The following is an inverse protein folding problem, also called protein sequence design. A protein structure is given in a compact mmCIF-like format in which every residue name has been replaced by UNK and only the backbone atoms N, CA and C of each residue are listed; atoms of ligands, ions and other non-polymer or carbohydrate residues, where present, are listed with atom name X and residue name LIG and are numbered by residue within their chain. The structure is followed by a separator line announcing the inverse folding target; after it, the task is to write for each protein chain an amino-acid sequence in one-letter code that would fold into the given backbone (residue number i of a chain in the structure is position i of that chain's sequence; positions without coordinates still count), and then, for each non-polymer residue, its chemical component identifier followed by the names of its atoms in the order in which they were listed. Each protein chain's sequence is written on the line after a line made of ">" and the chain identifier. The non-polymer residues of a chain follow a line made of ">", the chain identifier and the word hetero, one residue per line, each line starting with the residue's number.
data_IF_006154743581
#
_entry.id   IF_006154743581
#
_cell.length_a   1.000
_cell.length_b   1.000
_cell.length_c   1.000
_cell.angle_alpha   90.00
_cell.angle_beta   90.00
_cell.angle_gamma   90.00
#
_symmetry.space_group_name_H-M   'P 1'
#
loop_
_entity.id
_entity.type
_entity.pdbx_description
1 polymer ?
#
# COMPACT_ATOMS: atom_id res chain seq x y z
N UNK A 1 3.19 29.59 18.76
CA UNK A 1 2.28 29.81 17.75
C UNK A 1 1.35 27.81 18.16
N UNK A 2 0.07 28.01 18.39
CA UNK A 2 -1.30 26.84 18.90
C UNK A 2 -0.99 26.56 17.39
N UNK A 3 -0.77 25.00 16.74
CA UNK A 3 -0.86 24.95 15.60
C UNK A 3 -2.41 24.34 15.30
N UNK A 4 -3.35 23.54 16.16
CA UNK A 4 -4.22 23.67 15.93
C UNK A 4 -5.29 24.96 15.14
N UNK A 5 -4.73 26.27 15.77
CA UNK A 5 -4.94 27.87 15.40
C UNK A 5 -4.58 27.96 14.47
N UNK A 6 -3.23 27.52 14.14
CA UNK A 6 -3.04 28.02 12.49
C UNK A 6 -3.31 26.85 11.67
N UNK A 7 -3.95 25.54 11.49
CA UNK A 7 -4.32 25.01 10.73
C UNK A 7 -6.09 25.58 10.52
N UNK A 8 -6.52 25.61 11.48
CA UNK A 8 -7.97 26.79 11.16
C UNK A 8 -7.76 28.23 10.86
N UNK A 9 -6.76 28.84 10.73
CA UNK A 9 -6.55 29.46 9.37
C UNK A 9 -6.54 28.87 8.01
N UNK A 10 -5.53 27.78 8.31
CA UNK A 10 -5.16 27.53 6.84
C UNK A 10 -6.40 26.98 5.96
N UNK A 11 -7.27 25.84 6.71
CA UNK A 11 -8.67 25.80 6.56
C UNK A 11 -9.69 26.97 6.36
N UNK A 12 -10.02 28.09 6.85
CA UNK A 12 -10.54 28.96 6.27
C UNK A 12 -10.27 29.52 5.21
N UNK A 13 -8.78 29.71 4.83
CA UNK A 13 -8.44 30.47 3.23
C UNK A 13 -8.68 29.24 2.24
N UNK A 14 -8.76 28.40 2.48
CA UNK A 14 -8.90 27.04 2.06
C UNK A 14 -10.18 27.19 1.19
N UNK A 15 -11.04 27.46 2.33
CA UNK A 15 -12.54 27.70 1.78
C UNK A 15 -13.18 28.83 0.90
N UNK A 16 -12.54 29.59 0.90
CA UNK A 16 -12.61 30.51 -0.10
C UNK A 16 -11.93 29.98 -1.58
N UNK A 17 -10.95 29.18 -1.84
CA UNK A 17 -10.22 28.91 -2.96
C UNK A 17 -11.22 27.50 -3.14
N UNK A 18 -12.11 27.04 -2.48
CA UNK A 18 -12.36 25.59 -2.71
C UNK A 18 -13.36 25.67 -3.88
N UNK A 19 -14.03 26.57 -5.02
CA UNK A 19 -14.56 26.64 -6.40
C UNK A 19 -13.35 26.39 -7.44
N UNK A 20 -11.79 26.65 -7.11
CA UNK A 20 -10.80 26.32 -7.95
C UNK A 20 -10.90 24.62 -8.21
N UNK A 21 -11.48 24.19 -7.60
CA UNK A 21 -11.19 22.25 -6.85
C UNK A 21 -12.44 21.72 -8.32
N UNK A 22 -12.29 21.38 -9.26
CA UNK A 22 -13.06 20.43 -10.30
C UNK A 22 -12.98 19.41 -10.78
N UNK A 23 -13.30 18.93 -11.93
CA UNK A 23 -13.14 17.12 -12.18
C UNK A 23 -11.41 17.07 -12.50
N UNK A 24 -11.37 17.71 -12.90
CA UNK A 24 -9.91 17.87 -13.45
C UNK A 24 -8.57 17.99 -12.57
N UNK A 25 -9.06 18.16 -11.16
CA UNK A 25 -8.12 18.79 -10.12
C UNK A 25 -7.67 17.19 -9.54
N UNK A 26 -6.08 17.24 -9.99
CA UNK A 26 -5.22 16.15 -9.74
C UNK A 26 -4.90 16.15 -8.21
N UNK A 27 -4.48 15.43 -7.58
CA UNK A 27 -3.82 14.80 -6.12
C UNK A 27 -3.17 16.20 -5.46
N UNK A 28 -2.09 16.06 -6.51
CA UNK A 28 -1.06 17.30 -6.93
C UNK A 28 -1.71 18.69 -7.05
N UNK A 29 -2.15 18.28 -7.61
CA UNK A 29 -3.28 20.12 -7.64
C UNK A 29 -3.44 20.53 -6.09
N UNK A 30 -4.18 19.37 -5.61
CA UNK A 30 -4.99 19.68 -4.08
C UNK A 30 -3.26 20.01 -3.42
N UNK A 31 -2.72 19.26 -3.27
CA UNK A 31 -1.20 19.88 -2.34
C UNK A 31 -0.53 21.23 -2.77
N UNK A 32 -0.80 21.59 -4.29
CA UNK A 32 -0.38 22.86 -4.13
C UNK A 32 -1.27 24.34 -4.04
N UNK A 33 -2.53 23.51 -3.70
CA UNK A 33 -3.35 24.28 -3.01
C UNK A 33 -3.48 24.61 -1.94
N UNK A 34 -2.90 23.63 -1.00
CA UNK A 34 -2.97 23.73 0.58
C UNK A 34 -1.26 24.29 0.52
N UNK A 35 -0.39 23.76 -0.30
CA UNK A 35 0.90 24.91 0.25
C UNK A 35 0.46 26.46 -0.13
N UNK A 36 -0.22 26.57 -1.07
CA UNK A 36 -0.52 28.28 -1.56
C UNK A 36 -0.93 29.10 -0.45
N UNK A 37 -1.86 28.22 0.38
CA UNK A 37 -3.15 28.86 1.49
C UNK A 37 -2.44 29.05 2.67
N UNK A 38 -1.10 28.11 2.64
CA UNK A 38 -0.42 27.73 4.30
C UNK A 38 0.81 29.04 4.29
N UNK A 39 1.05 29.20 2.60
CA UNK A 39 2.15 30.87 2.34
C UNK A 39 1.05 31.76 2.92
N UNK A 40 -0.33 31.96 2.05
CA UNK A 40 -0.79 33.08 2.25
C UNK A 40 -0.84 33.88 4.00
N UNK A 41 -1.26 32.22 4.73
CA UNK A 41 -1.83 32.70 5.82
C UNK A 41 -0.09 32.70 6.61
N UNK A 42 0.47 32.49 6.38
CA UNK A 42 1.96 33.13 6.86
C UNK A 42 2.43 34.58 6.81
N UNK A 43 1.77 35.08 5.27
CA UNK A 43 1.91 36.34 5.04
C UNK A 43 0.83 37.51 5.79
N UNK A 44 -0.37 36.91 5.70
CA UNK A 44 -1.23 37.79 5.97
C UNK A 44 -0.93 37.76 7.49
N UNK A 45 -0.75 36.77 8.66
CA UNK A 45 -0.43 36.80 9.77
C UNK A 45 1.00 36.86 10.17
N UNK A 46 1.67 37.60 9.10
CA UNK A 46 2.94 37.48 9.55
C UNK A 46 3.67 37.15 10.25
N UNK A 47 3.81 35.51 9.93
CA UNK A 47 4.63 34.65 10.61
C UNK A 47 5.75 34.35 9.63
N UNK A 48 6.93 33.87 10.51
CA UNK A 48 7.91 33.21 9.69
C UNK A 48 7.80 31.89 9.68
N UNK A 49 7.62 31.33 8.60
CA UNK A 49 7.33 30.04 8.17
C UNK A 49 8.20 29.76 7.04
N UNK A 50 8.92 28.96 6.91
CA UNK A 50 10.05 27.40 5.83
C UNK A 50 8.80 26.74 5.17
N UNK A 51 7.86 26.50 4.65
CA UNK A 51 6.91 25.93 4.26
C UNK A 51 7.99 24.75 3.63
N UNK A 52 8.31 23.69 3.57
CA UNK A 52 9.07 22.41 2.44
C UNK A 52 7.80 21.55 2.28
N UNK A 53 8.12 21.84 0.77
CA UNK A 53 7.09 20.79 -0.25
C UNK A 53 7.90 20.42 -1.76
N UNK A 54 7.67 19.15 -1.72
CA UNK A 54 8.19 18.28 -3.30
C UNK A 54 6.98 17.71 -3.91
N UNK A 55 6.69 18.47 -5.18
CA UNK A 55 5.94 18.53 -6.05
C UNK A 55 5.89 17.03 -6.30
N UNK A 56 4.93 16.17 -6.13
CA UNK A 56 4.81 14.88 -6.94
C UNK A 56 5.76 13.95 -5.74
N UNK A 57 6.09 14.18 -4.84
CA UNK A 57 7.10 13.80 -3.89
C UNK A 57 6.64 12.52 -3.27
N UNK A 58 6.75 11.14 -2.32
CA UNK A 58 6.10 10.20 -1.65
C UNK A 58 6.64 10.42 -0.12
N UNK A 59 7.29 11.57 -0.12
CA UNK A 59 7.19 11.86 1.53
C UNK A 59 5.88 11.78 2.10
N UNK A 60 6.31 12.00 3.78
CA UNK A 60 5.43 11.63 4.57
C UNK A 60 5.70 12.86 5.89
N UNK A 61 4.79 13.63 5.65
CA UNK A 61 3.72 14.53 5.64
C UNK A 61 4.57 15.13 4.20
N UNK A 62 3.39 15.62 3.43
CA UNK A 62 3.14 16.01 2.04
C UNK A 62 3.88 17.54 2.02
N UNK A 63 3.46 18.43 3.30
CA UNK A 63 4.06 19.28 3.64
C UNK A 63 4.49 19.57 4.81
N UNK A 64 5.84 19.98 5.13
CA UNK A 64 6.38 20.75 6.50
C UNK A 64 6.23 22.29 6.72
N UNK A 65 6.28 23.04 7.67
CA UNK A 65 5.89 23.81 7.95
C UNK A 65 6.82 24.23 8.75
N UNK A 66 8.03 24.87 9.01
CA UNK A 66 9.11 24.93 9.87
C UNK A 66 9.11 26.31 10.17
N UNK A 67 8.56 26.79 11.41
CA UNK A 67 8.67 28.48 12.14
C UNK A 67 9.89 28.47 13.15
N UNK A 68 10.59 27.75 13.62
CA UNK A 68 12.23 27.71 13.74
C UNK A 68 12.94 26.02 13.92
N UNK A 69 14.19 26.10 14.54
CA UNK A 69 15.00 25.19 14.25
C UNK A 69 14.16 24.39 15.20
N UNK A 70 13.31 24.26 16.13
CA UNK A 70 12.82 23.63 16.96
C UNK A 70 11.49 22.94 16.66
N UNK A 71 10.82 24.05 15.89
CA UNK A 71 9.30 24.09 16.01
C UNK A 71 8.98 23.85 14.21
N UNK A 72 8.56 22.63 14.26
CA UNK A 72 7.86 21.77 12.70
C UNK A 72 6.72 21.28 13.10
N UNK A 73 5.49 21.69 11.67
CA UNK A 73 4.41 21.19 11.49
C UNK A 73 4.50 20.37 10.47
N UNK A 74 3.56 19.29 10.32
CA UNK A 74 3.76 18.54 9.31
C UNK A 74 2.45 18.63 9.24
N UNK A 75 2.01 18.30 7.41
CA UNK A 75 0.61 18.73 6.99
C UNK A 75 0.60 17.48 5.81
N UNK A 76 -0.35 16.59 6.28
CA UNK A 76 -0.82 15.35 5.21
C UNK A 76 -1.67 16.07 4.80
N UNK A 77 -1.91 15.78 2.97
CA UNK A 77 -3.16 16.42 1.87
C UNK A 77 -3.89 15.17 1.82
N UNK A 78 -4.83 15.18 1.92
CA UNK A 78 -6.22 13.91 1.50
C UNK A 78 -7.13 14.51 0.10
N UNK A 79 -7.00 13.59 -0.81
CA UNK A 79 -8.23 14.15 -1.95
C UNK A 79 -9.06 13.08 -1.95
N UNK A 80 -10.13 13.49 -2.60
CA UNK A 80 -11.08 12.60 -2.86
C UNK A 80 -12.04 13.07 -4.14
N UNK A 81 -11.69 13.32 -5.24
CA UNK A 81 -12.48 14.06 -6.52
C UNK A 81 -13.29 13.36 -7.08
N UNK A 82 -14.93 13.16 -6.46
CA UNK A 82 -15.77 12.10 -7.43
C UNK A 82 -17.03 13.12 -7.30
N UNK A 83 -17.05 14.13 -8.63
CA UNK A 83 -18.07 14.81 -8.63
C UNK A 83 -19.37 14.26 -8.95
N UNK A 84 -19.45 12.69 -9.37
CA UNK A 84 -20.70 12.07 -9.61
C UNK A 84 -21.24 11.22 -8.60
N UNK A 85 -20.30 11.46 -7.48
CA UNK A 85 -20.81 10.20 -6.49
C UNK A 85 -21.30 11.34 -5.00
N UNK A 86 -22.35 10.08 -4.59
CA UNK A 86 -22.89 10.49 -3.28
C UNK A 86 -22.24 10.36 -1.70
N UNK A 87 -21.15 9.99 -2.32
CA UNK A 87 -20.22 9.65 -1.00
C UNK A 87 -19.92 10.73 -0.13
N UNK A 88 -20.42 10.65 1.07
CA UNK A 88 -20.33 11.77 1.89
C UNK A 88 -19.43 11.21 3.23
N UNK A 89 -18.54 10.00 3.05
CA UNK A 89 -17.76 9.32 4.06
C UNK A 89 -16.50 10.32 3.70
N UNK A 90 -15.59 10.73 4.94
CA UNK A 90 -14.80 11.18 5.20
C UNK A 90 -13.47 10.22 5.93
N UNK A 91 -13.30 8.78 5.03
CA UNK A 91 -12.81 8.21 5.76
C UNK A 91 -11.95 7.59 4.59
N UNK A 92 -11.03 7.93 4.79
CA UNK A 92 -9.87 7.19 3.82
C UNK A 92 -8.62 6.26 4.27
N UNK A 93 -7.71 5.83 3.26
CA UNK A 93 -6.59 4.74 3.46
C UNK A 93 -5.43 5.79 3.53
N UNK A 94 -5.01 5.78 4.80
CA UNK A 94 -3.33 6.75 5.37
C UNK A 94 -2.30 5.92 4.88
N UNK A 95 -1.52 6.45 5.44
CA UNK A 95 0.02 6.07 4.80
C UNK A 95 0.36 4.46 5.80
N UNK A 96 1.46 4.00 5.09
CA UNK A 96 1.72 2.73 5.81
C UNK A 96 2.33 2.58 7.40
N UNK A 97 2.15 2.23 8.39
CA UNK A 97 3.07 2.28 9.59
C UNK A 97 4.46 3.02 9.82
N UNK A 98 5.29 2.38 8.66
CA UNK A 98 6.49 2.41 8.96
C UNK A 98 6.63 4.09 7.98
N UNK A 99 6.23 4.50 6.77
CA UNK A 99 6.18 5.51 6.11
C UNK A 99 5.62 6.58 6.61
N UNK A 100 4.86 6.21 7.92
CA UNK A 100 4.98 7.65 8.73
C UNK A 100 5.44 8.13 10.03
N UNK A 101 6.87 7.57 10.07
CA UNK A 101 7.97 7.81 10.79
C UNK A 101 8.80 8.56 11.10
N UNK A 102 8.14 10.39 10.68
CA UNK A 102 8.98 11.08 10.48
C UNK A 102 9.30 11.99 12.00
N UNK A 103 10.28 11.99 12.55
CA UNK A 103 10.45 12.55 14.34
C UNK A 103 10.83 13.96 14.28
N UNK A 104 11.00 14.71 13.16
CA UNK A 104 11.49 15.98 13.07
C UNK A 104 9.89 17.21 12.92
N UNK A 105 8.98 16.50 13.12
CA UNK A 105 7.99 17.50 13.43
C UNK A 105 6.75 17.28 14.28
N UNK A 106 6.75 18.30 15.07
CA UNK A 106 5.92 17.84 16.39
C UNK A 106 5.05 17.29 16.40
N UNK A 107 4.05 17.93 15.63
CA UNK A 107 2.64 17.49 14.98
C UNK A 107 2.63 17.25 13.77
N UNK A 108 1.34 16.42 13.69
CA UNK A 108 0.56 16.20 11.84
C UNK A 108 -0.33 16.72 12.01
N UNK A 109 -1.43 17.29 10.68
CA UNK A 109 -2.47 17.52 10.60
C UNK A 109 -2.91 16.57 9.36
N UNK A 110 -4.44 16.21 9.09
CA UNK A 110 -4.66 16.06 7.84
C UNK A 110 -5.56 17.35 7.40
N UNK A 111 -5.05 17.47 5.79
CA UNK A 111 -6.26 18.60 5.45
C UNK A 111 -7.00 17.67 4.15
N UNK A 112 -7.92 17.25 4.40
CA UNK A 112 -8.77 16.42 3.64
C UNK A 112 -9.82 17.53 2.40
N UNK A 113 -9.22 17.42 1.20
CA UNK A 113 -10.54 18.06 0.33
C UNK A 113 -11.00 17.11 -0.63
N UNK A 114 -12.84 17.28 -0.76
CA UNK A 114 -13.26 16.59 -0.80
C UNK A 114 -14.55 17.21 -2.16
N UNK A 115 -14.20 16.63 -3.45
CA UNK A 115 -15.46 17.38 -4.16
C UNK A 115 -16.34 16.04 -4.74
N UNK A 116 -17.93 16.00 -4.53
CA UNK A 116 -18.46 15.24 -4.72
C UNK A 116 -19.78 16.02 -5.27
N UNK A 117 -21.13 15.07 -5.44
CA UNK A 117 -22.40 16.03 -6.34
C UNK A 117 -22.87 17.05 -5.58
N UNK A 118 -22.43 16.90 -4.50
CA UNK A 118 -22.90 18.24 -3.44
C UNK A 118 -22.18 19.97 -3.52
N UNK A 119 -21.03 19.52 -3.61
CA UNK A 119 -20.22 20.40 -3.99
C UNK A 119 -18.75 19.89 -3.65
N UNK A 120 -17.91 21.22 -3.39
CA UNK A 120 -16.53 21.03 -2.55
C UNK A 120 -16.44 21.35 -1.14
N UNK A 121 -15.61 20.45 -0.72
CA UNK A 121 -15.71 20.70 0.89
C UNK A 121 -14.51 20.27 1.49
N UNK A 122 -14.20 20.71 2.80
CA UNK A 122 -12.26 20.38 3.17
C UNK A 122 -12.73 20.11 4.92
N UNK A 123 -11.77 19.52 5.38
CA UNK A 123 -11.85 19.59 6.96
C UNK A 123 -10.54 18.76 7.29
N UNK A 124 -10.21 19.47 8.35
CA UNK A 124 -8.96 19.40 9.06
C UNK A 124 -8.98 18.75 10.20
N UNK A 125 -8.11 18.09 10.33
CA UNK A 125 -7.72 17.22 11.92
C UNK A 125 -6.72 16.61 12.02
N UNK A 126 -6.48 16.93 13.92
CA UNK A 126 -4.70 16.08 13.65
C UNK A 126 -4.86 14.95 13.43
N UNK A 127 -3.57 14.69 13.41
CA UNK A 127 -3.38 12.83 12.41
C UNK A 127 -4.06 11.74 13.30
N UNK A 128 -3.12 11.66 14.87
CA UNK A 128 -3.13 10.53 15.68
C UNK A 128 -5.02 11.05 16.16
N UNK A 129 -5.53 11.81 16.15
CA UNK A 129 -7.28 11.51 16.31
C UNK A 129 -7.88 11.41 15.56
N UNK A 130 -7.71 11.01 14.15
CA UNK A 130 -8.15 10.79 13.02
C UNK A 130 -7.65 9.22 12.45
N UNK A 131 -6.94 8.66 13.08
CA UNK A 131 -6.66 7.23 13.23
C UNK A 131 -8.06 6.27 13.82
N UNK A 132 -8.63 5.62 13.09
CA UNK A 132 -10.08 4.87 13.41
C UNK A 132 -9.16 3.84 13.77
N UNK A 133 -8.31 3.10 12.79
CA UNK A 133 -7.85 1.61 12.77
C UNK A 133 -6.62 1.31 12.31
N UNK A 134 -6.13 -0.21 12.35
CA UNK A 134 -5.34 -0.34 11.81
C UNK A 134 -5.80 -1.35 10.53
N UNK A 135 -5.03 -0.91 9.29
CA UNK A 135 -6.00 -2.30 8.41
C UNK A 135 -4.46 -2.57 7.50
N UNK A 136 -4.81 -3.67 7.15
CA UNK A 136 -3.71 -4.54 6.33
C UNK A 136 -4.33 -4.32 5.19
N UNK A 137 -4.20 -3.70 3.74
CA UNK A 137 -3.71 -4.11 2.21
C UNK A 137 -2.74 -5.10 1.49
N UNK A 138 -1.55 -4.42 1.58
CA UNK A 138 -0.33 -4.85 1.05
C UNK A 138 0.88 -4.73 1.97
N UNK A 139 0.38 -3.72 3.24
CA UNK A 139 1.10 -3.66 4.33
C UNK A 139 0.27 -2.88 5.22
N UNK A 140 0.31 -2.98 6.80
CA UNK A 140 -0.10 -2.09 7.58
C UNK A 140 -0.23 -1.10 7.30
N UNK A 141 -1.45 -0.35 7.41
CA UNK A 141 -1.80 0.90 6.89
C UNK A 141 -2.71 1.64 8.04
N UNK A 142 -3.00 2.69 8.41
CA UNK A 142 -4.20 3.45 9.22
C UNK A 142 -5.11 3.58 7.98
N UNK A 143 -6.28 3.48 9.05
CA UNK A 143 -7.46 3.55 8.38
C UNK A 143 -7.99 5.24 9.52
N UNK A 144 -8.39 6.51 8.30
CA UNK A 144 -8.55 7.74 8.77
C UNK A 144 -10.12 7.54 8.45
N UNK A 145 -10.07 8.37 9.90
CA UNK A 145 -11.83 9.08 9.69
C UNK A 145 -11.80 10.36 10.79
N UNK A 146 -12.01 11.43 9.78
CA UNK A 146 -12.18 12.82 10.49
C UNK A 146 -12.90 13.03 11.05
N UNK A 147 -14.56 12.44 11.22
CA UNK A 147 -16.01 12.25 11.51
C UNK A 147 -15.74 11.89 13.19
N UNK A 148 -14.75 10.83 13.63
CA UNK A 148 -14.32 9.92 14.57
C UNK A 148 -14.00 11.04 16.05
N UNK A 149 -14.45 10.83 17.15
CA UNK A 149 -14.28 11.32 17.99
C UNK A 149 -12.67 11.35 18.68
N UNK A 150 -12.02 12.10 18.90
CA UNK A 150 -10.38 11.79 19.21
C UNK A 150 -10.11 10.94 20.44
N UNK A 151 -11.13 10.89 21.41
CA UNK A 151 -11.55 9.56 22.04
C UNK A 151 -11.39 8.22 21.81
N UNK A 152 -12.06 8.35 20.74
CA UNK A 152 -12.08 7.10 19.96
C UNK A 152 -11.24 6.04 18.67
N UNK A 153 -10.23 7.70 18.73
CA UNK A 153 -8.61 7.10 18.37
C UNK A 153 -8.28 5.88 18.42
N UNK A 154 -7.50 4.92 17.56
CA UNK A 154 -6.98 3.77 17.77
C UNK A 154 -5.60 4.51 19.14
N UNK A 155 -5.10 5.68 18.86
CA UNK A 155 -3.81 5.27 19.91
C UNK A 155 -4.78 5.34 21.32
N UNK A 156 -5.45 6.65 21.50
CA UNK A 156 -6.32 6.82 22.57
C UNK A 156 -6.96 5.52 22.96
N UNK A 157 -7.16 4.35 22.33
CA UNK A 157 -8.13 3.12 22.84
C UNK A 157 -6.86 2.35 23.08
N UNK A 158 -5.94 2.32 22.06
CA UNK A 158 -4.98 1.47 22.58
C UNK A 158 -4.17 1.65 23.64
N UNK A 159 -3.85 2.80 24.10
CA UNK A 159 -2.76 3.42 25.42
C UNK A 159 -1.56 3.14 24.49
N UNK A 160 -1.14 3.25 23.56
CA UNK A 160 -0.08 3.48 22.40
C UNK A 160 0.08 4.93 22.60
N UNK A 161 1.25 5.64 22.64
CA UNK A 161 1.01 7.30 21.77
C UNK A 161 1.78 7.23 20.69
N UNK A 162 1.16 8.16 19.33
CA UNK A 162 1.85 8.33 18.00
C UNK A 162 2.69 8.56 18.25
N UNK A 163 3.68 9.56 19.22
CA UNK A 163 5.32 9.49 19.27
C UNK A 163 5.85 8.83 19.78
N UNK A 164 5.66 7.76 20.45
CA UNK A 164 5.85 6.25 20.85
C UNK A 164 6.53 5.52 19.81
N UNK A 165 5.07 5.42 18.95
CA UNK A 165 4.94 4.47 17.34
C UNK A 165 6.10 4.89 16.64
N UNK A 166 6.18 6.55 16.56
CA UNK A 166 7.18 6.89 15.68
C UNK A 166 8.99 6.56 16.39
N UNK A 167 8.48 7.08 17.64
CA UNK A 167 9.87 6.46 17.92
C UNK A 167 10.62 5.26 17.71
N UNK A 168 9.91 4.31 17.87
CA UNK A 168 10.11 2.78 18.24
C UNK A 168 10.95 2.19 16.88
N UNK A 169 12.00 1.20 17.54
CA UNK A 169 13.03 0.51 16.64
C UNK A 169 12.31 -0.50 15.69
N UNK A 170 11.05 -0.99 16.62
CA UNK A 170 10.07 -1.90 15.83
C UNK A 170 8.72 -1.80 16.13
N UNK A 171 7.93 -0.67 15.27
CA UNK A 171 6.27 -0.12 15.39
C UNK A 171 5.58 -1.22 15.07
N UNK A 172 6.13 -1.88 14.03
CA UNK A 172 5.00 -3.24 13.46
C UNK A 172 4.95 -4.03 15.24
N UNK A 173 5.84 -4.13 15.74
CA UNK A 173 5.88 -5.17 17.10
C UNK A 173 4.93 -4.68 18.25
N UNK A 174 5.10 -2.98 18.07
CA UNK A 174 4.10 -2.50 19.22
C UNK A 174 2.99 -2.91 19.18
N UNK A 175 2.48 -2.85 17.77
CA UNK A 175 1.27 -2.67 16.97
C UNK A 175 0.54 -4.40 17.34
N UNK A 176 1.96 -5.41 16.64
CA UNK A 176 1.32 -6.73 17.19
C UNK A 176 1.05 -7.22 18.51
N UNK A 177 1.92 -6.61 19.58
CA UNK A 177 1.40 -6.74 21.02
C UNK A 177 0.03 -6.35 21.81
N UNK A 178 -0.21 -5.31 20.96
CA UNK A 178 -1.50 -4.62 21.64
C UNK A 178 -2.62 -6.04 20.85
N UNK A 179 -2.39 -6.05 19.64
CA UNK A 179 -3.25 -7.04 18.83
C UNK A 179 -3.35 -8.38 19.92
N UNK A 180 -3.01 -8.69 20.14
CA UNK A 180 -2.62 -10.27 21.02
C UNK A 180 -3.11 -9.63 22.01
N UNK A 181 -2.70 -8.42 23.28
CA UNK A 181 -2.90 -8.65 24.05
C UNK A 181 -4.51 -8.25 24.30
N UNK A 182 -4.88 -7.84 23.51
CA UNK A 182 -6.73 -7.93 23.45
C UNK A 182 -7.24 -8.45 22.42
N UNK A 183 -7.07 -9.89 22.02
CA UNK A 183 -7.15 -11.18 21.71
C UNK A 183 -8.30 -10.87 20.51
N UNK A 184 -7.79 -10.08 20.13
CA UNK A 184 -8.23 -9.23 18.74
C UNK A 184 -7.24 -10.47 17.31
N UNK A 185 -7.54 -11.08 16.83
CA UNK A 185 -7.58 -11.89 15.24
C UNK A 185 -7.22 -10.84 14.58
N UNK A 186 -6.06 -10.45 14.16
CA UNK A 186 -5.80 -10.05 12.97
C UNK A 186 -4.96 -10.60 11.94
N UNK A 187 -5.80 -11.10 10.55
CA UNK A 187 -5.17 -12.02 10.00
C UNK A 187 -3.36 -12.40 9.96
N UNK A 188 -3.13 -11.39 10.00
CA UNK A 188 -1.58 -10.94 9.74
C UNK A 188 -0.72 -11.11 11.36
N UNK A 189 -1.59 -11.61 12.36
CA UNK A 189 -0.87 -12.03 13.35
C UNK A 189 -1.03 -13.55 13.39
N UNK A 190 0.04 -14.37 12.80
CA UNK A 190 -0.27 -15.54 13.48
C UNK A 190 -0.50 -16.21 14.73
N UNK A 191 -1.22 -16.82 14.71
CA UNK A 191 -2.12 -17.79 15.84
C UNK A 191 -1.27 -18.50 16.29
N UNK A 192 -0.08 -19.39 16.16
CA UNK A 192 1.16 -19.20 16.65
C UNK A 192 2.49 -18.34 15.99
N UNK A 193 2.65 -17.67 16.92
CA UNK A 193 3.75 -16.76 16.59
C UNK A 193 5.18 -17.84 16.55
N UNK A 194 6.14 -17.82 15.88
CA UNK A 194 7.49 -18.66 16.16
C UNK A 194 8.04 -17.60 17.13
N UNK A 195 8.78 -18.40 17.87
CA UNK A 195 9.95 -17.30 18.67
C UNK A 195 11.18 -16.21 18.11
N UNK A 196 11.20 -16.13 16.94
CA UNK A 196 11.84 -15.67 16.11
C UNK A 196 11.19 -15.33 14.52
N UNK A 197 10.39 -13.74 14.51
CA UNK A 197 9.48 -13.26 13.67
C UNK A 197 10.86 -12.67 12.72
N UNK A 198 11.20 -13.01 11.50
CA UNK A 198 12.42 -12.44 10.71
C UNK A 198 11.60 -10.91 9.88
N UNK A 199 12.72 -10.11 9.16
CA UNK A 199 12.23 -9.59 8.64
C UNK A 199 12.70 -10.03 6.98
N UNK A 200 12.24 -9.56 5.42
CA UNK A 200 12.24 -10.24 4.67
C UNK A 200 14.02 -9.97 3.97
N UNK A 201 14.33 -8.80 4.54
CA UNK A 201 15.87 -8.42 4.58
C UNK A 201 17.22 -9.12 4.98
N UNK A 202 16.32 -9.92 6.20
CA UNK A 202 16.95 -10.93 7.14
C UNK A 202 17.15 -12.44 6.20
N UNK A 203 16.85 -12.51 5.39
CA UNK A 203 16.79 -13.77 4.52
C UNK A 203 17.64 -13.69 3.44
N UNK A 204 18.67 -14.91 3.54
CA UNK A 204 19.20 -15.29 1.92
C UNK A 204 18.40 -15.25 0.65
N UNK A 205 19.47 -14.99 -0.53
CA UNK A 205 18.40 -15.22 -1.76
C UNK A 205 18.08 -16.42 -1.99
N UNK A 206 18.42 -17.11 -1.63
CA UNK A 206 18.31 -18.83 -2.42
C UNK A 206 16.73 -18.89 -1.68
N UNK A 207 16.87 -18.42 -0.14
CA UNK A 207 15.14 -18.69 0.28
C UNK A 207 14.16 -17.54 0.18
N UNK A 208 14.70 -16.56 -0.54
CA UNK A 208 13.79 -15.24 -1.79
C UNK A 208 13.72 -15.96 -2.43
N UNK A 209 14.38 -16.37 -3.52
CA UNK A 209 14.28 -17.47 -4.61
C UNK A 209 12.97 -18.25 -4.54
N UNK A 210 13.34 -19.51 -3.50
CA UNK A 210 12.48 -19.85 -3.41
C UNK A 210 10.54 -19.20 -2.85
N UNK A 211 10.79 -18.35 -2.11
CA UNK A 211 9.33 -17.96 -1.66
C UNK A 211 8.38 -17.02 -2.60
N UNK A 212 9.60 -16.34 -3.94
CA UNK A 212 8.78 -15.74 -5.08
C UNK A 212 8.40 -16.57 -5.21
N UNK A 213 9.10 -17.81 -5.98
CA UNK A 213 8.59 -18.91 -6.97
C UNK A 213 7.37 -19.54 -6.10
N UNK A 214 7.54 -20.17 -5.49
CA UNK A 214 6.12 -20.55 -4.54
C UNK A 214 4.95 -19.68 -4.25
N UNK A 215 5.50 -18.43 -4.32
CA UNK A 215 4.19 -17.32 -4.61
C UNK A 215 3.86 -16.95 -5.43
N UNK A 216 4.41 -17.12 -6.77
CA UNK A 216 4.07 -16.79 -8.37
C UNK A 216 3.04 -18.01 -8.60
N UNK A 217 3.36 -19.40 -7.67
CA UNK A 217 2.41 -20.35 -8.24
C UNK A 217 1.54 -20.24 -7.50
N UNK A 218 1.27 -20.33 -5.81
CA UNK A 218 0.28 -20.73 -5.17
C UNK A 218 -0.75 -19.59 -5.32
N UNK A 219 -0.26 -18.23 -5.55
CA UNK A 219 -1.33 -17.00 -5.47
C UNK A 219 -1.51 -16.48 -6.53
N UNK A 220 -2.13 -16.52 -7.33
CA UNK A 220 -2.39 -16.43 -9.12
C UNK A 220 -3.21 -15.12 -8.72
N UNK A 221 -4.10 -14.65 -7.77
CA UNK A 221 -4.54 -13.28 -7.58
C UNK A 221 -3.19 -12.17 -7.57
N UNK A 222 -1.77 -12.67 -7.38
CA UNK A 222 -0.55 -11.61 -7.42
C UNK A 222 -0.30 -10.81 -8.54
N UNK A 223 -0.77 -11.47 -10.07
CA UNK A 223 -1.23 -10.87 -11.41
C UNK A 223 -2.10 -9.96 -11.52
N UNK A 224 -3.39 -9.97 -10.88
CA UNK A 224 -4.44 -9.09 -10.98
C UNK A 224 -4.17 -7.98 -10.25
N UNK A 225 -5.09 -7.08 -10.24
CA UNK A 225 -5.13 -5.63 -10.02
C UNK A 225 -6.34 -5.52 -8.57
N UNK A 226 -6.35 -6.16 -7.77
CA UNK A 226 -6.95 -5.93 -6.61
C UNK A 226 -5.99 -5.71 -5.48
N UNK A 227 -6.91 -4.45 -4.88
CA UNK A 227 -5.81 -4.01 -3.34
C UNK A 227 -5.51 -4.82 -2.64
N UNK A 228 -6.61 -6.35 -2.48
CA UNK A 228 -6.21 -7.44 -1.20
C UNK A 228 -5.40 -8.53 -1.74
N UNK A 229 -4.81 -8.46 -3.16
CA UNK A 229 -4.35 -9.89 -3.37
C UNK A 229 -3.24 -10.02 -2.71
N UNK A 230 -3.23 -9.78 -1.65
CA UNK A 230 -1.63 -9.68 -1.13
C UNK A 230 -2.00 -10.46 0.37
N UNK A 231 -2.93 -10.32 0.96
CA UNK A 231 -3.32 -11.19 2.19
C UNK A 231 -3.44 -12.36 2.58
N UNK A 232 -3.76 -13.40 1.18
CA UNK A 232 -3.41 -14.52 1.85
C UNK A 232 -1.67 -15.01 1.66
N UNK A 233 -1.01 -14.23 0.56
CA UNK A 233 0.38 -14.32 0.29
C UNK A 233 1.10 -13.78 2.10
N UNK A 234 0.92 -12.82 2.51
CA UNK A 234 1.19 -12.52 4.07
C UNK A 234 0.92 -13.59 4.90
N UNK A 235 -0.45 -14.10 4.99
CA UNK A 235 -0.37 -15.13 5.93
C UNK A 235 0.19 -16.47 6.07
N UNK A 236 0.54 -16.72 4.51
CA UNK A 236 1.42 -17.91 4.13
C UNK A 236 2.78 -17.57 4.90
N UNK A 237 3.49 -16.30 4.34
CA UNK A 237 4.70 -16.07 4.65
C UNK A 237 4.58 -16.06 6.19
N UNK A 238 4.13 -15.61 7.02
CA UNK A 238 3.84 -15.85 8.59
C UNK A 238 3.84 -16.71 9.03
N UNK A 239 2.67 -17.90 8.74
CA UNK A 239 2.67 -19.42 9.03
C UNK A 239 3.93 -20.28 8.51
N UNK A 240 4.41 -20.33 7.24
CA UNK A 240 5.47 -21.19 6.54
C UNK A 240 6.69 -20.71 6.94
N UNK A 241 6.86 -19.79 6.89
CA UNK A 241 8.68 -19.56 6.58
C UNK A 241 9.18 -17.99 8.06
N UNK A 242 8.07 -17.69 9.14
CA UNK A 242 8.04 -16.75 9.91
C UNK A 242 8.49 -15.71 9.60
N UNK A 243 7.99 -14.77 8.01
CA UNK A 243 8.29 -14.05 7.29
C UNK A 243 7.70 -12.67 7.52
N UNK A 244 7.72 -11.66 7.87
CA UNK A 244 7.08 -10.37 7.25
C UNK A 244 7.74 -9.45 6.93
N UNK A 245 6.87 -8.84 6.39
CA UNK A 245 7.60 -7.12 5.40
C UNK A 245 6.05 -6.77 4.94
N UNK A 246 7.04 -5.42 5.23
CA UNK A 246 5.44 -4.17 4.97
C UNK A 246 5.38 -4.01 3.88
N UNK A 247 6.49 -4.04 2.61
CA UNK A 247 6.37 -3.26 1.18
C UNK A 247 6.08 -5.09 0.08
N UNK A 248 5.20 -5.89 0.40
CA UNK A 248 4.75 -7.27 -0.22
C UNK A 248 5.51 -6.92 -1.53
N UNK A 249 4.02 -5.55 -2.27
CA UNK A 249 3.77 -4.74 -3.43
C UNK A 249 5.17 -5.45 -4.20
N UNK A 250 6.17 -4.73 -3.21
CA UNK A 250 7.80 -4.15 -3.90
C UNK A 250 8.37 -5.71 -3.85
N UNK A 251 8.18 -6.00 -2.94
CA UNK A 251 8.87 -7.98 -3.04
C UNK A 251 8.48 -8.75 -4.17
N UNK A 252 7.15 -8.48 -4.56
CA UNK A 252 6.78 -9.53 -4.97
C UNK A 252 6.30 -9.11 -6.40
N UNK A 253 5.56 -8.33 -6.73
CA UNK A 253 4.97 -7.25 -7.84
C UNK A 253 5.00 -5.83 -8.06
N UNK A 254 6.44 -5.29 -7.39
CA UNK A 254 6.27 -3.83 -7.55
C UNK A 254 5.59 -3.00 -9.07
N UNK A 255 4.55 -2.39 -8.36
CA UNK A 255 3.42 -1.61 -9.42
C UNK A 255 4.03 -0.81 -10.92
N UNK A 256 5.11 -1.14 -11.08
CA UNK A 256 5.77 -0.56 -12.24
C UNK A 256 5.80 -1.87 -13.43
N UNK A 257 6.31 -0.53 -14.44
CA UNK A 257 6.58 -1.59 -15.89
C UNK A 257 8.07 -1.15 -16.35
N UNK A 258 8.30 -2.48 -17.20
CA UNK A 258 9.77 -2.24 -18.17
C UNK A 258 9.38 -1.98 -19.17
N UNK A 259 10.76 -1.29 -19.67
CA UNK A 259 10.19 -1.61 -21.12
C UNK A 259 11.00 -2.89 -21.94
N UNK A 260 10.52 -3.70 -22.72
CA UNK A 260 11.30 -5.08 -23.11
C UNK A 260 10.79 -5.00 -24.55
N UNK A 261 11.57 -5.51 -25.14
CA UNK A 261 11.49 -5.64 -26.60
C UNK A 261 11.42 -7.09 -26.87
N UNK A 262 10.26 -7.14 -27.26
CA UNK A 262 9.74 -8.57 -27.96
C UNK A 262 8.76 -8.13 -29.27
N UNK A 263 9.45 -9.80 -30.68
CA UNK A 263 9.02 -9.33 -31.21
C UNK A 263 9.16 -8.12 -32.36
N UNK A 264 10.24 -7.96 -32.18
CA UNK A 264 11.23 -6.41 -32.47
C UNK A 264 10.16 -4.50 -32.28
N UNK A 265 9.46 -5.44 -31.12
CA UNK A 265 8.90 -3.74 -30.70
C UNK A 265 8.80 -3.65 -29.17
N UNK A 266 9.49 -2.52 -28.76
CA UNK A 266 9.23 -1.76 -27.86
C UNK A 266 8.19 -1.72 -27.03
N UNK A 267 7.43 -2.64 -25.86
CA UNK A 267 6.63 -2.39 -25.26
C UNK A 267 6.68 -2.32 -23.41
N UNK A 268 5.67 -1.70 -22.90
CA UNK A 268 5.78 -2.07 -21.51
C UNK A 268 5.33 -2.55 -20.49
N UNK A 269 5.91 -3.97 -20.16
CA UNK A 269 5.33 -5.00 -19.75
C UNK A 269 5.40 -4.81 -18.32
N UNK A 270 4.34 -5.39 -17.52
CA UNK A 270 4.00 -5.81 -16.17
C UNK A 270 5.46 -5.93 -15.28
N UNK A 271 5.84 -5.27 -14.26
CA UNK A 271 6.94 -5.88 -13.75
C UNK A 271 7.07 -7.82 -13.27
N UNK A 272 5.72 -7.97 -12.69
CA UNK A 272 5.31 -8.83 -12.15
C UNK A 272 5.74 -9.98 -13.25
N UNK A 273 5.51 -9.74 -14.67
CA UNK A 273 5.73 -10.74 -15.84
C UNK A 273 7.54 -10.75 -15.70
N UNK A 274 8.07 -9.93 -15.83
CA UNK A 274 9.87 -9.89 -15.98
C UNK A 274 10.09 -10.51 -14.96
N UNK A 275 9.48 -10.40 -13.80
CA UNK A 275 10.42 -11.52 -12.34
C UNK A 275 9.70 -12.28 -13.14
N UNK A 276 8.70 -13.22 -13.29
CA UNK A 276 7.71 -14.51 -13.21
C UNK A 276 9.25 -15.34 -14.63
N UNK A 277 10.03 -14.45 -15.57
CA UNK A 277 10.68 -14.80 -16.38
C UNK A 277 11.94 -14.61 -15.83
N UNK A 278 12.55 -14.17 -14.73
CA UNK A 278 13.84 -14.11 -13.87
C UNK A 278 13.89 -15.72 -13.16
N UNK A 279 12.88 -16.07 -12.88
CA UNK A 279 12.36 -17.05 -12.12
C UNK A 279 11.96 -18.40 -12.34
N UNK A 280 11.48 -18.28 -13.67
CA UNK A 280 11.29 -19.14 -14.60
C UNK A 280 11.63 -20.59 -13.98
N UNK A 281 13.13 -21.09 -13.59
CA UNK A 281 13.37 -22.11 -13.80
C UNK A 281 13.18 -22.52 -12.43
N UNK A 282 13.24 -22.25 -11.13
CA UNK A 282 12.79 -22.14 -10.01
C UNK A 282 11.12 -22.32 -10.03
N UNK A 283 10.13 -21.63 -10.70
CA UNK A 283 8.77 -21.69 -11.21
C UNK A 283 8.27 -23.04 -11.65
N UNK A 284 9.29 -23.72 -13.06
CA UNK A 284 9.11 -24.83 -13.31
C UNK A 284 9.49 -26.01 -12.07
N UNK A 285 10.55 -25.78 -11.30
CA UNK A 285 10.92 -26.80 -10.12
C UNK A 285 9.89 -26.96 -9.41
N UNK A 286 9.46 -26.18 -8.53
CA UNK A 286 8.30 -26.02 -7.58
C UNK A 286 7.14 -26.30 -8.29
N UNK A 287 6.62 -26.01 -9.47
CA UNK A 287 5.48 -26.86 -9.69
C UNK A 287 5.68 -28.48 -10.04
N UNK A 288 6.89 -28.77 -10.17
CA UNK A 288 7.19 -30.31 -10.74
C UNK A 288 7.15 -30.87 -8.89
N UNK A 289 7.78 -30.34 -7.94
CA UNK A 289 7.63 -30.90 -6.26
C UNK A 289 6.50 -30.25 -5.50
N UNK A 290 5.66 -29.40 -5.82
CA UNK A 290 4.67 -29.19 -4.99
C UNK A 290 3.64 -30.24 -5.02
N UNK A 291 2.98 -30.31 -4.06
CA UNK A 291 1.81 -31.65 -3.85
C UNK A 291 0.98 -31.22 -4.61
N UNK A 292 0.03 -32.37 -5.24
CA UNK A 292 -1.35 -31.62 -6.23
C UNK A 292 -2.44 -31.94 -4.70
N UNK A 293 -2.45 -32.20 -3.63
CA UNK A 293 -2.80 -31.61 -2.90
C UNK A 293 -2.62 -30.10 -2.00
N UNK A 294 -1.42 -29.62 -2.03
CA UNK A 294 -1.62 -28.34 -1.75
C UNK A 294 -1.89 -27.18 -2.82
N UNK A 295 -1.92 -27.65 -3.48
CA UNK A 295 -2.18 -27.01 -5.26
C UNK A 295 -3.76 -26.89 -5.12
N UNK A 296 -4.43 -28.39 -4.73
CA UNK A 296 -5.48 -27.92 -4.72
C UNK A 296 -6.34 -27.09 -3.78
N UNK A 297 -5.84 -27.54 -2.94
CA UNK A 297 -6.14 -26.46 -0.76
C UNK A 297 -6.21 -24.89 -1.56
N UNK A 298 -4.99 -24.91 -2.28
CA UNK A 298 -4.32 -23.45 -2.60
C UNK A 298 -5.31 -22.85 -3.61
N UNK A 299 -5.46 -23.02 -4.60
CA UNK A 299 -6.40 -23.02 -5.59
C UNK A 299 -7.68 -23.36 -5.24
N UNK A 300 -8.22 -23.70 -4.52
CA UNK A 300 -9.51 -24.08 -4.36
C UNK A 300 -9.96 -24.96 -5.43
N UNK A 301 -9.07 -25.85 -6.07
CA UNK A 301 -9.32 -26.45 -7.40
C UNK A 301 -9.23 -27.69 -7.59
N UNK A 302 -9.67 -28.47 -7.11
CA UNK A 302 -10.04 -29.80 -6.89
C UNK A 302 -9.55 -31.07 -8.42
N UNK A 303 -10.03 -29.92 -9.49
CA UNK A 303 -9.74 -30.75 -10.75
C UNK A 303 -8.20 -30.98 -10.74
N UNK A 304 -7.31 -30.02 -10.00
CA UNK A 304 -5.62 -30.14 -10.10
C UNK A 304 -5.31 -31.75 -9.95
N UNK A 305 -6.19 -32.15 -8.85
CA UNK A 305 -5.29 -33.43 -8.62
C UNK A 305 -5.42 -34.31 -9.26
N UNK A 306 -6.36 -34.01 -10.96
CA UNK A 306 -6.08 -34.97 -12.31
C UNK A 306 -4.76 -34.92 -12.96
N UNK A 307 -4.11 -34.10 -12.55
CA UNK A 307 -2.43 -33.67 -13.30
C UNK A 307 -1.70 -34.82 -13.45
N UNK A 308 -1.33 -35.05 -14.19
CA UNK A 308 -0.70 -35.88 -14.33
C UNK A 308 0.87 -36.12 -14.63
N UNK A 309 1.25 -35.40 -15.24
CA UNK A 309 2.35 -34.31 -15.68
C UNK A 309 2.62 -33.31 -14.90
N UNK A 310 3.95 -32.30 -15.19
CA UNK A 310 4.37 -31.32 -14.80
C UNK A 310 3.43 -30.32 -15.98
N UNK A 311 3.99 -30.50 -17.08
CA UNK A 311 3.40 -29.94 -17.92
C UNK A 311 1.10 -29.76 -17.44
N UNK A 312 0.73 -30.29 -17.30
CA UNK A 312 -0.65 -30.53 -16.76
C UNK A 312 -0.83 -29.48 -15.56
N UNK A 313 0.30 -29.57 -14.73
CA UNK A 313 0.21 -28.96 -13.74
C UNK A 313 0.75 -27.29 -14.01
N UNK A 314 1.54 -27.09 -15.04
CA UNK A 314 1.78 -25.63 -15.50
C UNK A 314 0.35 -24.88 -16.60
N UNK A 315 0.06 -26.03 -17.10
CA UNK A 315 -1.51 -25.32 -17.67
C UNK A 315 -2.44 -25.21 -17.09
N UNK A 316 -2.43 -25.69 -15.84
CA UNK A 316 -3.81 -25.62 -14.71
C UNK A 316 -3.18 -24.22 -14.38
N UNK A 317 -2.53 -23.38 -14.00
CA UNK A 317 -1.45 -22.55 -13.32
C UNK A 317 -1.48 -21.43 -14.29
N UNK A 318 -1.09 -21.46 -15.35
CA UNK A 318 -1.27 -20.75 -16.85
C UNK A 318 -2.62 -20.13 -17.25
N UNK A 319 -3.55 -20.89 -16.76
CA UNK A 319 -5.06 -20.78 -16.82
C UNK A 319 -5.46 -20.08 -15.59
N UNK A 320 -5.29 -20.19 -14.25
CA UNK A 320 -5.21 -19.17 -13.23
C UNK A 320 -4.87 -17.70 -13.36
N UNK A 321 -3.52 -17.58 -13.68
CA UNK A 321 -3.14 -16.76 -13.88
C UNK A 321 -3.48 -15.60 -15.30
N UNK A 322 -3.90 -16.54 -16.10
CA UNK A 322 -4.28 -15.76 -17.24
C UNK A 322 -5.84 -14.78 -17.48
N UNK A 323 -6.79 -16.02 -16.20
CA UNK A 323 -7.62 -15.09 -15.68
C UNK A 323 -7.73 -13.91 -15.16
N UNK A 324 -6.54 -13.52 -14.27
CA UNK A 324 -6.03 -12.46 -13.46
C UNK A 324 -5.23 -11.58 -13.99
N UNK A 325 -4.40 -11.84 -14.97
CA UNK A 325 -3.93 -10.51 -15.89
C UNK A 325 -4.87 -9.93 -16.84
N UNK A 326 -4.46 -8.62 -16.50
CA UNK A 326 -5.31 -7.71 -17.36
C UNK A 326 -4.85 -7.05 -18.73
N UNK A 327 -5.37 -7.34 -20.13
CA UNK A 327 -4.95 -7.03 -21.26
C UNK A 327 -4.29 -5.55 -21.16
N UNK A 328 -2.76 -5.60 -22.11
CA UNK A 328 -2.54 -4.47 -22.05
C UNK A 328 -3.20 -3.62 -23.16
N UNK A 329 -3.14 -2.31 -23.07
CA UNK A 329 -3.93 -1.75 -24.26
C UNK A 329 -2.63 -1.66 -25.63
N UNK A 330 -1.66 -1.74 -25.27
CA UNK A 330 -0.60 -2.65 -26.89
C UNK A 330 -0.65 -3.83 -27.51
N UNK A 331 -1.99 -4.27 -26.88
CA UNK A 331 -2.20 -5.69 -27.97
C UNK A 331 -1.59 -6.82 -28.03
N UNK A 332 -0.72 -6.61 -26.82
CA UNK A 332 -0.17 -8.09 -26.75
C UNK A 332 -1.32 -9.14 -24.81
N UNK A 333 -1.72 -9.78 -25.63
CA UNK A 333 -1.94 -10.80 -24.63
C UNK A 333 -0.98 -11.10 -23.34
N UNK A 334 -0.85 -11.19 -22.34
CA UNK A 334 0.23 -11.17 -21.19
C UNK A 334 -0.05 -12.94 -20.98
N UNK A 335 -1.08 -13.19 -21.21
CA UNK A 335 -1.59 -14.93 -20.77
C UNK A 335 -0.70 -15.67 -21.68
N UNK A 336 -1.47 -14.99 -23.54
CA UNK A 336 -0.64 -15.83 -24.32
C UNK A 336 1.30 -15.76 -23.98
N UNK A 337 1.43 -14.49 -23.86
CA UNK A 337 2.82 -14.22 -23.56
C UNK A 337 3.48 -15.62 -22.98
N UNK A 338 3.07 -15.36 -21.56
CA UNK A 338 3.61 -16.68 -20.63
C UNK A 338 3.25 -18.00 -21.24
N UNK A 339 1.80 -18.53 -21.94
CA UNK A 339 2.42 -19.70 -22.46
C UNK A 339 2.98 -19.78 -23.59
N UNK A 340 3.82 -19.05 -24.08
CA UNK A 340 4.59 -19.05 -24.90
C UNK A 340 6.30 -19.66 -24.21
N UNK A 341 6.32 -19.07 -23.25
CA UNK A 341 7.21 -18.41 -22.20
C UNK A 341 8.06 -20.16 -21.01
N UNK A 342 6.59 -20.80 -21.17
CA UNK A 342 6.39 -21.98 -20.40
C UNK A 342 6.66 -23.15 -21.33
N UNK A 343 5.59 -23.11 -22.25
CA UNK A 343 5.02 -24.34 -23.52
C UNK A 343 6.20 -24.28 -24.32
N UNK A 344 7.44 -23.28 -24.86
CA UNK A 344 7.99 -23.64 -25.57
C UNK A 344 9.02 -24.95 -25.14
N UNK A 345 9.17 -25.49 -24.62
CA UNK A 345 10.40 -26.35 -23.63
C UNK A 345 10.50 -27.49 -24.50
N UNK A 346 9.40 -27.91 -25.47
CA UNK A 346 9.13 -29.49 -25.94
C UNK A 346 9.24 -29.18 -27.48
N UNK A 347 10.27 -28.13 -27.95
CA UNK A 347 10.75 -28.55 -29.55
C UNK A 347 12.42 -28.66 -29.49
N UNK A 348 12.74 -29.90 -30.16
CA UNK A 348 14.18 -30.08 -29.98
C UNK A 348 14.70 -28.97 -31.35
#
# INVERSE_FOLDING_TARGET
>A
MNYETFVGYVENELKQHLSNVDSKTSPTDVEVLVKDAINQVCETLQIECQVEYVEGGHSFPDIVCRFSETSALGIEVKSSIQPKSNNNSWTILGNSILGSTRVDVDDTYIVFVKLNKNGTFIKCKRYEDSVADIVVTHSPRYKIDLMQNSCESFFNRSGISYNELKGAENPIGLITNYFKREGLSAWWLAESSPAVIRTWDEIDDELRAEIISKAFILFPELFGSSSIKYKRLAKWLVTNYSITDTSLRDRFSAGGKVKKRVNFRDILMPQIIHRVEEYKANILYWLDILSLDELAETWENQKVLQAKTTEDRINFWLNMVGKELINLDNGINMGVYLQNLFCKINRP
#
